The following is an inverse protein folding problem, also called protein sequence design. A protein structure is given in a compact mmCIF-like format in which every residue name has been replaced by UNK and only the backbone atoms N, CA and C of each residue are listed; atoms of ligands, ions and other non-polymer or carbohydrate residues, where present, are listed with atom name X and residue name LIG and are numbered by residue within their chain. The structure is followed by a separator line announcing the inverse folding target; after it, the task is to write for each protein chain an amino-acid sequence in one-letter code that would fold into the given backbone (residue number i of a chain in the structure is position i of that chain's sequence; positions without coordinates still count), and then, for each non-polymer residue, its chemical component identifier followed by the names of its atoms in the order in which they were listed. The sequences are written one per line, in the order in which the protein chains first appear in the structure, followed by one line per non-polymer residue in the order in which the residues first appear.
data_IF_780971136626
#
_entry.id   IF_780971136626
#
_cell.length_a   1.000
_cell.length_b   1.000
_cell.length_c   1.000
_cell.angle_alpha   90.00
_cell.angle_beta   90.00
_cell.angle_gamma   90.00
#
_symmetry.space_group_name_H-M   'P 1'
#
loop_
_entity.id
_entity.type
_entity.pdbx_description
1 polymer ?
#
# COMPACT_ATOMS: atom_id res chain seq x y z
N UNK A 1 -6.84 0.40 15.93
CA UNK A 1 -7.02 -0.75 15.21
C UNK A 1 -5.57 -1.49 15.11
N UNK A 2 -6.10 -3.10 15.20
CA UNK A 2 -5.05 -3.77 15.14
C UNK A 2 -4.03 -4.44 14.31
N UNK A 3 -2.95 -4.65 13.78
CA UNK A 3 -1.93 -4.57 12.69
C UNK A 3 -3.14 -5.24 11.65
N UNK A 4 -3.64 -6.37 11.60
CA UNK A 4 -4.58 -6.97 10.65
C UNK A 4 -5.71 -6.38 10.13
N UNK A 5 -6.35 -5.50 11.63
CA UNK A 5 -7.25 -4.64 10.70
C UNK A 5 -6.43 -3.83 9.62
N UNK A 6 -5.74 -2.95 10.19
CA UNK A 6 -4.92 -1.81 9.09
C UNK A 6 -4.28 -2.61 8.09
N UNK A 7 -3.82 -3.53 7.97
CA UNK A 7 -3.56 -3.91 6.71
C UNK A 7 -4.45 -4.56 5.63
N UNK A 8 -5.93 -4.84 6.66
CA UNK A 8 -7.29 -4.86 5.17
C UNK A 8 -7.58 -3.36 5.03
N UNK A 9 -7.85 -2.51 5.89
CA UNK A 9 -7.73 -1.29 5.39
C UNK A 9 -7.36 -0.75 4.49
N UNK A 10 -5.74 -0.79 4.04
CA UNK A 10 -4.92 -0.61 3.08
C UNK A 10 -5.21 -1.14 2.06
N UNK A 11 -5.61 -2.50 2.14
CA UNK A 11 -5.88 -3.51 0.81
C UNK A 11 -7.23 -2.91 0.11
N UNK A 12 -8.57 -2.60 1.42
CA UNK A 12 -9.73 -2.23 0.35
C UNK A 12 -9.35 -0.75 0.23
N UNK A 13 -8.48 0.28 0.32
CA UNK A 13 -8.17 1.40 0.19
C UNK A 13 -7.50 1.47 -1.03
N UNK A 14 -6.75 0.67 -1.22
CA UNK A 14 -5.77 0.66 -2.35
C UNK A 14 -7.11 -0.16 -3.55
N UNK A 15 -7.69 -1.29 -3.55
CA UNK A 15 -8.48 -1.72 -4.36
C UNK A 15 -9.86 -0.32 -4.78
N UNK A 16 -9.62 0.31 -4.12
CA UNK A 16 -10.12 1.40 -4.29
C UNK A 16 -9.93 2.23 -5.27
N UNK A 17 -8.70 2.60 -5.42
CA UNK A 17 -7.96 3.46 -5.32
C UNK A 17 -7.44 5.07 -4.88
N UNK A 18 -8.02 4.88 -3.53
CA UNK A 18 -8.46 5.69 -2.68
C UNK A 18 -6.77 6.19 -2.02
N UNK A 19 -6.58 7.12 -2.65
CA UNK A 19 -4.84 7.71 -2.59
C UNK A 19 -4.73 8.70 -1.18
N UNK A 20 -5.92 9.44 -0.88
CA UNK A 20 -6.28 10.51 0.28
C UNK A 20 -6.51 9.71 1.60
N UNK A 21 -7.18 8.19 1.61
CA UNK A 21 -7.43 7.61 2.45
C UNK A 21 -6.41 6.71 2.86
N UNK A 22 -5.55 5.98 1.64
CA UNK A 22 -3.76 5.47 1.90
C UNK A 22 -2.88 6.07 2.61
N UNK A 23 -3.07 7.83 2.09
CA UNK A 23 -2.06 8.04 2.67
C UNK A 23 -2.02 8.42 4.16
N UNK A 24 -3.79 8.71 4.71
CA UNK A 24 -3.74 8.68 6.32
C UNK A 24 -3.25 7.74 7.00
N UNK A 25 -3.00 6.25 6.33
CA UNK A 25 -2.60 5.03 7.09
C UNK A 25 -1.25 5.16 7.03
N UNK A 26 -0.59 5.86 6.52
CA UNK A 26 1.05 6.34 6.62
C UNK A 26 0.99 7.26 7.79
N UNK A 27 2.55 7.00 8.80
CA UNK A 27 3.04 7.95 9.62
C UNK A 27 3.92 9.24 8.52
N UNK A 28 3.70 10.58 8.89
CA UNK A 28 4.35 11.64 8.28
C UNK A 28 6.10 11.28 7.85
N UNK A 29 6.61 10.53 8.55
CA UNK A 29 7.94 10.43 8.52
C UNK A 29 8.00 9.19 7.90
N UNK A 30 7.06 8.15 7.24
CA UNK A 30 6.83 6.60 7.15
C UNK A 30 8.15 6.25 6.01
N UNK A 31 8.25 5.39 5.59
CA UNK A 31 9.57 4.62 4.63
C UNK A 31 8.58 3.62 4.05
N UNK A 32 8.63 3.55 3.05
CA UNK A 32 7.73 2.51 2.00
C UNK A 32 8.94 1.64 1.47
N UNK A 33 9.58 1.13 1.54
CA UNK A 33 10.46 0.38 0.90
C UNK A 33 9.51 -1.06 -0.22
N UNK A 34 9.82 -0.64 -1.60
CA UNK A 34 9.08 -1.47 -2.79
C UNK A 34 10.38 -2.18 -3.57
N UNK A 35 9.73 -3.23 -3.90
CA UNK A 35 11.23 -4.02 -4.60
C UNK A 35 11.24 -3.21 -5.92
N UNK A 36 10.63 -2.61 -6.27
CA UNK A 36 9.98 -2.01 -7.69
C UNK A 36 11.15 -1.17 -7.64
N UNK A 37 11.47 0.01 -6.67
CA UNK A 37 12.21 1.02 -6.71
C UNK A 37 13.76 0.92 -6.45
N UNK A 38 14.57 1.49 -6.47
CA UNK A 38 15.59 1.48 -6.43
C UNK A 38 16.51 2.23 -4.92
N UNK A 39 15.44 2.75 -4.71
CA UNK A 39 15.35 3.56 -3.45
C UNK A 39 14.51 3.57 -2.48
N UNK A 40 14.48 3.56 -1.23
CA UNK A 40 12.80 3.70 -0.76
C UNK A 40 12.04 5.02 -0.70
N UNK A 41 11.16 5.01 -0.54
CA UNK A 41 10.34 6.46 -0.51
C UNK A 41 10.36 6.91 1.32
N UNK A 42 10.15 8.34 0.89
CA UNK A 42 10.46 8.63 2.82
C UNK A 42 9.50 9.62 2.97
N UNK A 43 8.50 9.44 3.13
CA UNK A 43 7.68 10.21 4.00
C UNK A 43 6.17 9.93 3.70
N UNK A 44 4.88 10.52 3.69
CA UNK A 44 3.51 10.24 3.54
C UNK A 44 3.32 10.82 2.46
N UNK A 45 3.97 12.07 2.17
CA UNK A 45 3.86 13.16 0.96
C UNK A 45 4.09 12.10 -0.62
N UNK A 46 5.74 11.78 -0.20
CA UNK A 46 6.58 10.89 -1.46
C UNK A 46 5.48 9.50 -1.68
N UNK A 47 4.72 8.75 -1.04
CA UNK A 47 4.16 7.95 -0.76
C UNK A 47 3.10 8.24 -1.26
N UNK A 48 2.34 9.35 -1.03
CA UNK A 48 1.33 9.32 -1.83
C UNK A 48 1.54 10.01 -3.50
N UNK A 49 2.05 10.71 -3.35
CA UNK A 49 2.14 11.05 -5.15
C UNK A 49 2.23 10.04 -6.04
N UNK A 50 2.99 9.16 -5.77
CA UNK A 50 3.65 7.42 -6.00
C UNK A 50 2.05 7.07 -6.13
N UNK A 51 1.55 7.20 -5.50
CA UNK A 51 0.11 5.99 -5.65
C UNK A 51 -0.68 6.58 -6.56
N UNK A 52 -0.62 7.79 -6.68
CA UNK A 52 -1.60 9.31 -7.63
C UNK A 52 -1.04 8.91 -8.85
N UNK A 53 0.00 8.91 -9.09
CA UNK A 53 0.65 8.02 -10.73
C UNK A 53 0.25 7.19 -10.74
N UNK A 54 0.86 5.93 -9.69
CA UNK A 54 0.83 4.50 -9.92
C UNK A 54 -0.72 4.50 -10.84
N UNK A 55 -2.01 4.87 -10.14
CA UNK A 55 -3.26 4.19 -9.78
C UNK A 55 -3.47 4.90 -11.51
N UNK A 56 -3.28 6.29 -11.61
CA UNK A 56 -3.30 7.15 -13.11
C UNK A 56 -3.09 6.33 -14.16
N UNK A 57 -2.06 5.49 -13.97
CA UNK A 57 -1.63 4.72 -15.55
C UNK A 57 -2.41 3.31 -15.69
N UNK A 58 -2.60 2.59 -14.67
CA UNK A 58 -3.51 1.60 -15.18
C UNK A 58 -4.53 1.41 -13.73
N UNK A 59 -5.12 0.06 -14.32
CA UNK A 59 -6.17 -0.62 -13.44
C UNK A 59 -5.02 -1.54 -12.00
N UNK A 60 -4.69 -1.43 -10.99
CA UNK A 60 -4.51 -2.07 -10.04
C UNK A 60 -4.94 -2.42 -8.95
N UNK A 61 -4.64 -4.31 -8.66
CA UNK A 61 -5.66 -4.51 -7.49
C UNK A 61 -4.89 -5.37 -6.81
N UNK A 62 -4.50 -5.14 -5.60
CA UNK A 62 -4.09 -5.65 -4.32
C UNK A 62 -4.63 -6.90 -4.15
N UNK A 63 -4.56 -8.28 -4.41
CA UNK A 63 -4.56 -9.64 -4.36
C UNK A 63 -4.23 -10.26 -2.78
N UNK A 64 -4.41 -10.77 -1.56
CA UNK A 64 -4.20 -11.22 -1.15
C UNK A 64 -3.84 -13.01 -1.29
N UNK A 65 -2.14 -13.47 -1.03
CA UNK A 65 -1.77 -14.70 -1.78
C UNK A 65 -2.44 -15.34 -0.47
N UNK A 66 -3.18 -16.06 -0.40
CA UNK A 66 -3.68 -17.29 0.40
C UNK A 66 -1.86 -18.14 0.51
N UNK A 67 -1.39 -18.20 1.25
CA UNK A 67 -0.21 -18.98 1.40
C UNK A 67 -0.89 -20.52 1.78
N UNK A 68 -0.92 -21.36 1.00
CA UNK A 68 -1.18 -23.07 0.90
C UNK A 68 -0.67 -23.08 2.74
N UNK A 69 -2.02 -23.47 3.68
CA UNK A 69 -1.27 -24.32 5.06
C UNK A 69 -0.04 -25.19 4.62
N UNK A 70 1.52 -24.82 4.79
CA UNK A 70 2.16 -25.76 4.79
C UNK A 70 2.02 -27.08 5.15
N UNK A 71 2.51 -27.98 3.54
CA UNK A 71 2.56 -28.99 3.96
C UNK A 71 2.89 -29.70 5.41
N UNK A 72 2.43 -29.91 6.08
CA UNK A 72 2.71 -30.83 7.17
C UNK A 72 3.37 -32.55 7.28
#
# INVERSE_FOLDING_TARGET
MTPKALVREWISRFNAADVDGLAKLYAPDAVNDQVVFSEPLRGCEAIREMFKIEFGRAEIACIKEQQPAAFN
#
